data_IF_597868505401
#
_entry.id   IF_597868505401
#
_cell.length_a   1.000
_cell.length_b   1.000
_cell.length_c   1.000
_cell.angle_alpha   90.00
_cell.angle_beta   90.00
_cell.angle_gamma   90.00
#
_symmetry.space_group_name_H-M   'P 1'
#
loop_
_entity.id
_entity.type
_entity.pdbx_description
1 polymer ?
#
# COMPACT_ATOMS: atom_id res chain seq x y z
N UNK A 1 -7.97 14.28 34.53
CA UNK A 1 -7.78 15.44 33.47
C UNK A 1 -7.81 15.41 32.04
N UNK A 2 -8.25 16.04 31.36
CA UNK A 2 -8.68 16.42 29.69
C UNK A 2 -7.63 16.81 28.67
N UNK A 3 -7.78 16.57 28.23
CA UNK A 3 -6.46 17.05 26.69
C UNK A 3 -7.75 18.08 25.87
N UNK A 4 -7.11 18.94 24.65
CA UNK A 4 -7.68 19.67 23.69
C UNK A 4 -7.54 19.06 22.55
N UNK A 5 -8.37 18.88 21.59
CA UNK A 5 -8.41 18.48 20.70
C UNK A 5 -7.66 19.85 19.55
N UNK A 6 -6.83 19.75 18.77
CA UNK A 6 -6.63 20.70 17.96
C UNK A 6 -7.13 21.12 17.19
N UNK A 7 -8.10 20.22 16.45
CA UNK A 7 -9.14 20.55 15.43
C UNK A 7 -10.61 20.95 15.81
N UNK A 8 -11.24 20.94 16.96
CA UNK A 8 -12.12 21.28 17.33
C UNK A 8 -12.29 22.26 18.73
N UNK A 9 -11.18 22.39 19.26
CA UNK A 9 -10.88 23.05 20.42
C UNK A 9 -12.10 22.03 21.55
N UNK A 10 -12.16 21.60 21.80
CA UNK A 10 -13.20 20.40 22.66
C UNK A 10 -12.26 19.32 23.91
N UNK A 11 -12.57 19.35 24.78
CA UNK A 11 -11.97 18.33 26.00
C UNK A 11 -12.11 16.92 25.37
N UNK A 12 -11.22 16.26 25.18
CA UNK A 12 -11.22 15.05 24.43
C UNK A 12 -10.66 14.43 25.78
N UNK A 13 -12.05 13.17 26.54
CA UNK A 13 -11.99 12.49 27.48
C UNK A 13 -10.65 11.28 27.01
N UNK A 14 -10.67 10.66 28.37
CA UNK A 14 -10.08 9.15 27.82
C UNK A 14 -10.74 8.19 27.15
N UNK A 15 -11.87 8.10 27.04
CA UNK A 15 -12.18 6.85 26.19
C UNK A 15 -12.25 6.68 24.85
N UNK A 16 -12.07 8.46 24.54
CA UNK A 16 -11.95 8.74 22.87
C UNK A 16 -10.84 9.70 22.30
N UNK A 17 -9.58 9.22 23.64
CA UNK A 17 -8.45 9.82 23.29
C UNK A 17 -7.56 9.08 22.10
N UNK A 18 -7.24 9.80 21.01
CA UNK A 18 -6.23 9.03 20.29
C UNK A 18 -4.92 10.23 19.75
N UNK A 19 -4.08 9.67 20.65
CA UNK A 19 -2.64 10.18 21.06
C UNK A 19 -2.10 10.51 19.75
N UNK A 20 -1.00 11.07 18.85
CA UNK A 20 -0.32 10.84 18.09
C UNK A 20 0.40 12.52 18.10
N UNK A 21 1.77 12.47 17.39
CA UNK A 21 2.64 13.14 17.39
C UNK A 21 2.71 14.22 18.97
N UNK A 22 2.31 13.52 19.78
CA UNK A 22 2.61 14.73 21.65
C UNK A 22 1.04 15.24 21.51
N UNK A 23 0.10 15.09 20.41
CA UNK A 23 -1.03 15.87 20.45
C UNK A 23 -2.19 14.89 20.80
N UNK A 24 -3.24 15.06 21.30
CA UNK A 24 -4.89 14.39 21.14
C UNK A 24 -5.65 14.84 20.76
N UNK A 25 -6.33 14.03 19.89
CA UNK A 25 -7.38 14.33 19.19
C UNK A 25 -8.64 13.21 19.32
N UNK A 26 -9.58 13.74 18.88
CA UNK A 26 -11.09 12.60 18.88
C UNK A 26 -10.39 11.58 17.75
N UNK A 27 -11.06 10.10 17.35
CA UNK A 27 -11.20 9.37 16.72
C UNK A 27 -11.20 9.90 15.23
N UNK A 28 -12.60 10.67 15.24
CA UNK A 28 -13.42 11.74 13.91
C UNK A 28 -12.33 12.45 13.53
N UNK A 29 -11.90 13.02 14.64
CA UNK A 29 -11.07 14.79 14.79
C UNK A 29 -9.81 13.91 13.64
N UNK A 30 -9.50 13.10 13.91
CA UNK A 30 -7.89 12.66 13.12
C UNK A 30 -8.27 11.87 11.80
N UNK A 31 -8.39 13.19 10.53
CA UNK A 31 -9.00 12.70 9.47
C UNK A 31 -7.81 13.66 8.39
N UNK A 32 -7.50 13.37 7.48
CA UNK A 32 -6.67 13.74 6.62
C UNK A 32 -7.80 15.82 5.94
N UNK A 33 -7.20 16.54 6.08
CA UNK A 33 -7.70 17.55 5.32
C UNK A 33 -8.04 17.49 3.96
N UNK A 34 -6.97 17.10 3.10
CA UNK A 34 -7.23 17.37 1.51
C UNK A 34 -7.78 16.01 1.02
N UNK A 35 -7.91 14.94 2.06
CA UNK A 35 -8.99 13.85 1.17
C UNK A 35 -9.67 13.27 1.69
N UNK A 36 -9.77 13.84 3.10
CA UNK A 36 -11.23 13.67 4.36
C UNK A 36 -11.00 12.42 4.86
N UNK A 37 -10.01 11.43 4.61
CA UNK A 37 -9.89 10.00 5.26
C UNK A 37 -9.38 10.00 6.47
N UNK A 38 -10.09 8.73 7.25
CA UNK A 38 -9.95 9.01 8.58
C UNK A 38 -8.22 8.62 8.46
N UNK A 39 -7.31 8.93 9.25
CA UNK A 39 -5.90 8.48 9.47
C UNK A 39 -5.63 7.67 10.89
N UNK A 40 -4.55 7.09 10.53
CA UNK A 40 -4.37 5.90 12.07
C UNK A 40 -3.71 6.84 12.85
N UNK A 41 -3.29 6.70 14.38
CA UNK A 41 -2.98 6.87 15.28
C UNK A 41 -1.22 6.49 14.97
N UNK A 42 0.02 7.51 14.50
CA UNK A 42 1.14 7.88 14.49
C UNK A 42 1.52 7.11 13.03
N UNK A 43 0.11 7.06 12.12
CA UNK A 43 0.87 7.46 10.58
C UNK A 43 0.69 8.11 9.80
N UNK A 44 0.73 9.69 10.25
CA UNK A 44 -0.06 10.82 9.79
C UNK A 44 1.42 12.23 9.86
N UNK A 45 1.43 12.98 8.85
CA UNK A 45 2.14 14.03 8.98
C UNK A 45 1.41 15.41 9.37
N UNK A 46 2.03 16.20 10.47
CA UNK A 46 1.24 17.24 10.89
C UNK A 46 1.57 18.36 10.05
N UNK A 47 1.21 19.22 9.42
CA UNK A 47 1.36 20.68 8.84
C UNK A 47 0.62 21.97 9.52
N UNK A 48 1.20 22.54 10.12
CA UNK A 48 0.32 23.85 10.52
C UNK A 48 -0.63 23.65 11.63
N UNK A 49 -0.71 22.37 12.76
CA UNK A 49 -2.05 21.62 13.54
C UNK A 49 -2.82 20.90 13.13
N UNK A 50 -2.73 20.90 11.59
CA UNK A 50 -3.46 19.40 10.41
C UNK A 50 -3.40 18.34 10.14
N UNK A 51 -3.94 17.60 10.50
CA UNK A 51 -3.61 16.22 10.09
C UNK A 51 -3.11 15.76 9.04
N UNK A 52 -2.64 15.29 7.87
CA UNK A 52 -2.58 14.85 6.51
C UNK A 52 -1.79 13.87 6.27
N UNK A 53 -2.37 12.89 5.42
CA UNK A 53 -1.56 11.38 4.43
C UNK A 53 0.22 12.09 4.18
N UNK A 54 0.69 10.86 4.87
CA UNK A 54 2.32 11.04 4.38
C UNK A 54 2.18 10.82 2.66
N UNK A 55 1.47 10.43 2.06
CA UNK A 55 1.58 9.76 0.78
C UNK A 55 -0.30 9.68 0.30
N UNK A 56 -0.62 10.35 -0.25
CA UNK A 56 0.63 11.52 -1.40
C UNK A 56 -0.14 12.79 -0.99
N UNK A 57 -0.99 13.26 -0.13
CA UNK A 57 -1.33 14.59 0.35
C UNK A 57 -0.40 15.15 1.01
N UNK A 58 0.60 15.36 1.87
CA UNK A 58 1.65 15.74 2.58
C UNK A 58 2.82 15.96 1.45
N UNK A 59 3.41 15.33 1.08
CA UNK A 59 4.48 15.30 -0.40
C UNK A 59 3.41 16.13 -1.40
N UNK A 60 2.68 16.00 -1.75
CA UNK A 60 1.94 17.30 -2.83
C UNK A 60 2.06 18.30 -2.38
N UNK A 61 1.47 18.86 -1.26
CA UNK A 61 0.84 20.37 -0.89
C UNK A 61 2.28 20.85 -0.19
N UNK A 62 3.27 19.97 0.45
CA UNK A 62 4.06 20.69 1.29
C UNK A 62 5.89 20.13 0.76
N UNK A 63 5.81 19.12 0.12
CA UNK A 63 7.00 19.08 -0.37
C UNK A 63 7.78 20.09 -1.04
N UNK A 64 9.23 19.57 -1.22
CA UNK A 64 9.95 20.54 -2.09
C UNK A 64 9.40 20.94 -3.62
N UNK A 65 9.09 21.86 -3.30
CA UNK A 65 8.68 22.57 -4.98
C UNK A 65 9.60 22.79 -5.78
N UNK A 66 10.26 21.78 -6.24
CA UNK A 66 11.34 22.10 -7.29
C UNK A 66 11.02 23.12 -8.55
N UNK A 67 11.82 23.94 -7.83
CA UNK A 67 12.23 25.15 -9.18
C UNK A 67 12.78 24.18 -10.35
N UNK A 68 12.14 24.44 -11.66
CA UNK A 68 12.35 23.58 -12.96
C UNK A 68 13.53 24.51 -13.45
N UNK A 69 14.86 24.07 -12.87
CA UNK A 69 16.00 24.21 -14.14
C UNK A 69 16.31 22.61 -14.27
N UNK A 70 16.22 22.60 -15.67
CA UNK A 70 16.47 21.42 -16.33
C UNK A 70 15.44 20.80 -16.44
N UNK A 71 15.04 20.42 -17.69
CA UNK A 71 13.71 19.47 -17.99
C UNK A 71 14.26 18.31 -18.22
N UNK A 72 13.56 17.44 -17.58
CA UNK A 72 12.90 16.33 -17.45
C UNK A 72 11.08 15.64 -16.55
N UNK A 73 10.90 15.31 -17.17
CA UNK A 73 9.38 15.53 -16.77
C UNK A 73 8.59 15.36 -15.29
N UNK A 74 7.82 16.31 -15.11
CA UNK A 74 6.87 16.23 -13.86
C UNK A 74 6.21 15.30 -14.33
N UNK A 75 6.09 14.61 -13.40
CA UNK A 75 4.68 13.32 -12.98
C UNK A 75 3.15 14.98 -12.76
N UNK A 76 2.73 15.59 -13.51
CA UNK A 76 1.61 16.30 -12.98
C UNK A 76 0.51 15.59 -12.26
N UNK A 77 0.08 15.26 -11.24
CA UNK A 77 -1.04 14.46 -10.59
C UNK A 77 -1.83 15.59 -11.03
N UNK A 78 -2.39 14.99 -12.14
CA UNK A 78 -4.15 15.79 -12.36
C UNK A 78 -4.67 15.21 -11.12
N UNK A 79 -5.65 16.68 -10.12
CA UNK A 79 -6.38 16.63 -9.33
C UNK A 79 -7.43 15.91 -10.14
N UNK A 80 -8.08 15.05 -9.58
CA UNK A 80 -9.41 14.74 -9.56
C UNK A 80 -10.60 15.99 -10.26
N UNK A 81 -10.87 16.71 -11.20
CA UNK A 81 -12.13 17.45 -10.94
C UNK A 81 -13.06 17.04 -10.68
N UNK A 82 -13.98 17.73 -10.17
CA UNK A 82 -15.28 17.81 -9.31
C UNK A 82 -16.07 17.75 -10.71
N UNK A 83 -16.90 16.70 -11.04
CA UNK A 83 -17.67 17.11 -12.15
C UNK A 83 -19.41 17.20 -11.35
N UNK A 84 -20.25 18.39 -11.81
CA UNK A 84 -21.42 18.67 -11.06
C UNK A 84 -21.97 17.65 -11.52
N UNK A 85 -23.43 17.37 -10.79
CA UNK A 85 -24.22 16.26 -10.18
C UNK A 85 -24.97 16.50 -10.95
N UNK A 86 -25.25 14.95 -11.47
CA UNK A 86 -26.67 14.13 -11.74
C UNK A 86 -27.26 13.96 -10.83
N UNK A 87 -28.63 14.31 -10.66
CA UNK A 87 -29.66 14.06 -9.25
C UNK A 87 -29.81 12.83 -9.25
N UNK A 88 -29.97 11.47 -8.82
CA UNK A 88 -30.93 11.02 -8.80
C UNK A 88 -31.49 10.84 -7.39
N UNK A 89 -32.92 11.29 -7.19
CA UNK A 89 -33.58 11.26 -6.30
C UNK A 89 -33.61 9.62 -5.69
N UNK A 90 -33.54 9.48 -4.17
CA UNK A 90 -34.96 8.48 -3.29
C UNK A 90 -34.57 7.17 -3.64
N UNK A 91 -34.27 6.31 -2.68
CA UNK A 91 -35.18 5.75 -1.14
C UNK A 91 -34.34 5.39 0.05
N UNK A 92 -34.77 5.50 1.20
CA UNK A 92 -34.39 4.76 1.90
C UNK A 92 -34.97 3.64 2.48
N UNK A 93 -33.65 2.37 2.67
CA UNK A 93 -34.54 1.28 3.72
C UNK A 93 -32.94 0.74 4.66
N UNK A 94 -33.99 0.55 5.90
CA UNK A 94 -32.81 -0.55 6.69
C UNK A 94 -31.62 -0.46 7.34
N UNK A 95 -31.45 0.30 8.13
CA UNK A 95 -30.31 -0.38 8.83
C UNK A 95 -30.78 -1.19 9.68
N UNK A 96 -29.76 -2.61 9.50
CA UNK A 96 -30.04 -3.39 10.47
C UNK A 96 -28.67 -3.02 12.03
N UNK A 97 -28.65 -3.10 12.98
CA UNK A 97 -27.57 -3.22 14.00
C UNK A 97 -26.53 -4.44 13.98
N UNK A 98 -25.09 -3.94 14.33
CA UNK A 98 -24.35 -4.80 14.32
C UNK A 98 -24.72 -5.94 15.41
N UNK A 99 -24.81 -7.07 15.52
CA UNK A 99 -24.66 -8.15 16.47
C UNK A 99 -23.59 -8.41 17.63
N UNK A 100 -23.30 -8.63 18.95
CA UNK A 100 -22.09 -8.41 19.33
C UNK A 100 -21.51 -9.83 18.86
N UNK A 101 -20.07 -9.91 18.66
CA UNK A 101 -18.74 -10.99 18.16
C UNK A 101 -18.28 -11.90 20.19
N UNK A 102 -19.55 -12.86 20.00
CA UNK A 102 -18.61 -13.68 21.20
C UNK A 102 -18.11 -14.50 20.74
N UNK A 103 -16.83 -14.86 21.51
CA UNK A 103 -15.57 -15.45 20.97
C UNK A 103 -15.53 -17.10 20.60
N UNK A 104 -14.59 -17.50 20.93
CA UNK A 104 -14.03 -19.23 21.12
C UNK A 104 -14.06 -19.93 19.84
N UNK A 105 -13.50 -20.99 19.53
CA UNK A 105 -11.79 -20.74 19.59
C UNK A 105 -10.99 -21.48 18.56
N UNK A 106 -9.87 -21.26 18.07
CA UNK A 106 -9.04 -21.81 17.05
C UNK A 106 -9.27 -23.90 16.79
N UNK A 107 -9.64 -23.97 15.30
CA UNK A 107 -9.76 -25.33 15.37
C UNK A 107 -8.29 -25.75 13.76
N UNK A 108 -7.10 -26.44 14.55
CA UNK A 108 -6.50 -27.07 13.26
C UNK A 108 -6.95 -27.86 12.76
N UNK A 109 -7.15 -27.64 11.38
CA UNK A 109 -7.62 -29.31 10.25
C UNK A 109 -7.08 -28.32 9.49
N UNK A 110 -5.99 -29.35 8.79
CA UNK A 110 -5.79 -29.23 6.89
C UNK A 110 -6.95 -29.55 6.19
N UNK A 111 -7.20 -28.89 5.14
CA UNK A 111 -8.45 -29.68 4.19
C UNK A 111 -7.44 -30.52 3.45
N UNK A 112 -8.50 -31.31 2.93
CA UNK A 112 -8.48 -33.13 2.35
C UNK A 112 -7.81 -33.04 1.23
N UNK A 113 -7.39 -33.65 0.79
CA UNK A 113 -6.45 -34.00 -0.85
C UNK A 113 -8.71 -34.09 -1.56
N UNK A 114 -8.99 -33.41 -2.37
CA UNK A 114 -9.66 -33.91 -3.26
C UNK A 114 -9.88 -33.48 -4.66
N UNK A 115 -9.57 -34.30 -5.43
CA UNK A 115 -9.49 -34.50 -6.80
C UNK A 115 -10.99 -34.71 -7.30
N UNK A 116 -11.07 -33.89 -8.30
CA UNK A 116 -11.98 -33.63 -9.20
C UNK A 116 -12.14 -32.35 -9.97
N UNK A 117 -12.48 -33.02 -11.19
CA UNK A 117 -12.67 -32.34 -12.25
C UNK A 117 -12.11 -31.14 -13.02
N UNK A 118 -11.99 -31.88 -14.42
CA UNK A 118 -10.80 -30.84 -15.92
C UNK A 118 -11.28 -29.57 -15.92
N UNK A 119 -10.70 -28.97 -15.34
CA UNK A 119 -10.62 -27.66 -15.68
C UNK A 119 -9.06 -27.38 -15.51
N UNK A 120 -8.44 -27.02 -16.60
CA UNK A 120 -6.91 -26.14 -16.73
C UNK A 120 -6.69 -25.85 -15.56
N UNK A 121 -5.96 -26.33 -14.24
CA UNK A 121 -5.76 -25.52 -12.75
C UNK A 121 -4.56 -25.03 -13.62
N UNK A 122 -4.19 -23.64 -13.64
CA UNK A 122 -3.00 -23.19 -13.75
C UNK A 122 -2.16 -23.41 -12.48
N UNK A 123 -1.42 -23.76 -12.20
CA UNK A 123 -0.51 -23.70 -11.55
C UNK A 123 0.42 -22.36 -11.15
N UNK A 124 0.35 -22.17 -9.44
CA UNK A 124 1.20 -20.69 -8.73
C UNK A 124 3.07 -21.35 -9.23
N UNK A 125 3.89 -20.50 -9.87
CA UNK A 125 5.04 -20.85 -9.54
C UNK A 125 5.69 -20.39 -8.58
N UNK A 126 5.51 -19.29 -7.73
CA UNK A 126 6.12 -19.91 -6.47
C UNK A 126 5.32 -20.91 -5.18
N UNK A 127 4.92 -21.62 -5.43
CA UNK A 127 4.45 -22.72 -4.29
C UNK A 127 4.00 -23.69 -5.40
N UNK A 128 4.25 -24.07 -6.61
CA UNK A 128 3.87 -25.25 -7.43
C UNK A 128 2.28 -25.84 -7.50
N UNK A 129 1.34 -25.10 -6.34
CA UNK A 129 0.15 -25.30 -6.07
C UNK A 129 -1.19 -25.18 -7.17
N UNK A 130 -2.09 -25.89 -7.64
CA UNK A 130 -3.11 -25.29 -8.16
C UNK A 130 -3.95 -24.16 -7.85
N UNK A 131 -3.39 -22.97 -8.50
CA UNK A 131 -4.63 -21.70 -8.29
C UNK A 131 -5.56 -21.40 -8.37
N UNK A 132 -6.78 -21.34 -7.37
CA UNK A 132 -8.47 -21.69 -8.03
C UNK A 132 -8.39 -19.85 -7.99
N UNK A 133 -9.64 -19.62 -9.00
CA UNK A 133 -10.57 -18.64 -9.59
C UNK A 133 -11.03 -17.68 -8.41
N UNK A 134 -10.90 -17.96 -7.05
CA UNK A 134 -11.06 -17.65 -5.70
C UNK A 134 -9.89 -16.60 -5.48
N UNK A 135 -8.46 -17.48 -5.84
CA UNK A 135 -6.92 -17.12 -5.06
C UNK A 135 -6.32 -16.52 -6.28
N UNK A 136 -6.62 -16.14 -7.05
CA UNK A 136 -5.87 -16.25 -8.71
C UNK A 136 -5.72 -14.81 -8.42
N UNK A 137 -4.08 -14.48 -8.58
CA UNK A 137 -3.56 -13.33 -9.33
C UNK A 137 -2.81 -13.26 -10.76
N UNK A 138 -3.54 -12.91 -11.57
CA UNK A 138 -3.06 -12.65 -12.98
C UNK A 138 -1.30 -11.74 -12.84
N UNK A 139 -0.63 -12.06 -13.28
CA UNK A 139 0.41 -11.20 -13.77
C UNK A 139 1.33 -11.37 -15.19
N UNK A 140 1.78 -11.28 -15.92
CA UNK A 140 3.02 -11.58 -16.81
C UNK A 140 2.07 -12.45 -17.51
N UNK A 141 0.83 -12.67 -17.81
CA UNK A 141 0.21 -14.29 -18.01
C UNK A 141 0.69 -15.12 -17.41
N UNK A 142 0.69 -15.51 -16.29
CA UNK A 142 0.93 -16.25 -15.43
C UNK A 142 0.01 -16.22 -14.43
N UNK A 143 -0.49 -17.24 -13.47
CA UNK A 143 -1.50 -16.97 -12.26
C UNK A 143 -0.80 -17.67 -11.21
N UNK A 144 -0.91 -16.61 -10.22
CA UNK A 144 -0.33 -16.20 -8.75
C UNK A 144 -0.84 -16.24 -7.69
N UNK A 145 -1.16 -17.15 -6.30
CA UNK A 145 -1.40 -16.70 -5.05
C UNK A 145 -0.85 -15.28 -4.76
N UNK A 146 -2.35 -14.49 -4.52
CA UNK A 146 -1.99 -13.34 -3.50
C UNK A 146 -1.05 -13.37 -2.85
N UNK A 147 -0.23 -13.99 -2.03
CA UNK A 147 0.15 -14.07 -0.84
C UNK A 147 2.25 -14.91 -1.70
N UNK A 148 1.74 -15.70 -2.35
CA UNK A 148 3.24 -16.18 -3.42
C UNK A 148 3.57 -14.86 -4.63
N UNK A 149 2.78 -14.02 -4.88
CA UNK A 149 3.13 -13.00 -5.39
C UNK A 149 4.09 -11.97 -4.55
N UNK A 150 5.23 -12.92 -4.62
CA UNK A 150 6.43 -11.97 -3.23
C UNK A 150 7.97 -11.43 -4.15
N UNK A 151 8.45 -10.58 -4.17
CA UNK A 151 9.58 -10.00 -4.51
C UNK A 151 10.61 -11.30 -4.21
N UNK A 152 11.86 -12.32 -4.50
CA UNK A 152 12.69 -13.07 -4.43
C UNK A 152 13.69 -12.57 -3.37
N UNK A 153 14.14 -11.44 -3.83
CA UNK A 153 14.87 -10.30 -3.16
C UNK A 153 14.52 -9.68 -1.55
N UNK A 154 13.85 -9.13 -1.66
CA UNK A 154 13.58 -8.38 -0.49
C UNK A 154 12.02 -8.95 0.01
N UNK A 155 11.37 -9.97 -0.56
CA UNK A 155 10.26 -10.76 0.16
C UNK A 155 9.02 -10.04 -0.08
N UNK A 156 8.94 -8.55 -0.29
CA UNK A 156 7.49 -7.36 -0.22
C UNK A 156 6.78 -8.45 -1.16
N UNK A 157 5.69 -8.22 -0.68
CA UNK A 157 4.15 -8.93 -1.42
C UNK A 157 4.31 -7.70 -3.06
N UNK A 158 4.04 -8.42 -4.07
CA UNK A 158 3.80 -7.05 -5.00
C UNK A 158 2.38 -7.15 -5.24
N UNK A 159 2.23 -6.19 -6.00
CA UNK A 159 0.62 -5.93 -6.71
C UNK A 159 0.76 -6.93 -7.86
N UNK A 160 -0.11 -6.79 -8.21
CA UNK A 160 -0.57 -7.38 -9.69
C UNK A 160 -0.20 -6.19 -10.81
N UNK A 161 0.85 -6.33 -11.92
CA UNK A 161 0.83 -5.59 -13.19
C UNK A 161 2.06 -4.87 -12.76
N UNK A 162 2.61 -4.16 -11.38
CA UNK A 162 3.77 -3.34 -10.52
C UNK A 162 4.81 -3.75 -10.18
N UNK A 163 5.60 -4.94 -11.26
CA UNK A 163 6.60 -5.85 -11.00
C UNK A 163 7.52 -6.64 -12.02
N UNK A 164 8.94 -6.50 -12.11
CA UNK A 164 9.57 -7.25 -13.44
C UNK A 164 9.53 -8.31 -13.11
N UNK A 165 9.10 -9.43 -13.83
CA UNK A 165 9.77 -11.01 -14.03
C UNK A 165 11.27 -10.98 -14.82
N UNK A 166 11.64 -11.67 -14.16
CA UNK A 166 13.21 -12.86 -14.64
C UNK A 166 13.58 -14.00 -14.21
N UNK A 167 13.69 -15.06 -15.31
CA UNK A 167 13.76 -16.33 -14.95
C UNK A 167 12.24 -16.58 -14.21
N UNK A 168 11.31 -16.14 -14.34
CA UNK A 168 9.90 -16.79 -14.13
C UNK A 168 9.86 -16.23 -12.62
N UNK A 169 10.79 -15.76 -11.87
CA UNK A 169 10.57 -15.06 -10.39
C UNK A 169 10.08 -13.70 -10.57
N UNK A 170 9.19 -13.23 -9.48
CA UNK A 170 9.15 -11.94 -9.62
C UNK A 170 9.96 -10.93 -8.82
N UNK A 171 10.19 -9.46 -9.31
CA UNK A 171 11.31 -8.59 -8.71
C UNK A 171 10.24 -7.21 -8.53
N UNK A 172 10.56 -6.45 -7.64
CA UNK A 172 10.35 -5.32 -7.31
C UNK A 172 10.49 -4.86 -8.67
N UNK A 173 10.31 -3.83 -9.33
CA UNK A 173 11.20 -2.63 -10.60
C UNK A 173 12.11 -1.99 -9.85
N UNK A 174 11.85 -1.38 -9.02
CA UNK A 174 13.06 -0.40 -7.94
C UNK A 174 12.89 -1.12 -6.75
N UNK A 175 13.99 -1.30 -6.10
CA UNK A 175 15.52 -1.47 -6.58
C UNK A 175 15.88 -2.41 -6.83
N UNK A 176 14.63 -3.50 -6.99
CA UNK A 176 15.36 -5.43 -7.21
C UNK A 176 15.89 -5.51 -8.30
N UNK A 177 15.25 -5.25 -9.22
CA UNK A 177 15.55 -5.58 -10.67
C UNK A 177 16.32 -5.30 -11.76
N UNK A 178 16.41 -3.65 -11.10
CA UNK A 178 17.45 -2.86 -11.56
C UNK A 178 18.78 -3.31 -11.18
N UNK A 179 19.23 -3.69 -9.90
CA UNK A 179 20.21 -3.84 -9.17
C UNK A 179 20.64 -5.71 -9.41
N UNK A 180 20.20 -6.22 -10.03
CA UNK A 180 20.50 -7.73 -10.23
C UNK A 180 20.62 -7.47 -11.79
N UNK A 181 20.03 -7.21 -12.65
CA UNK A 181 19.63 -7.26 -13.99
C UNK A 181 19.69 -5.77 -14.80
N UNK A 182 20.32 -5.16 -14.38
CA UNK A 182 20.10 -3.39 -14.51
C UNK A 182 21.41 -3.66 -15.68
N UNK A 183 21.48 -2.63 -16.82
CA UNK A 183 22.87 -2.79 -17.65
C UNK A 183 24.21 -2.15 -16.95
N UNK A 184 24.75 -3.08 -16.51
CA UNK A 184 26.02 -3.32 -15.43
C UNK A 184 27.31 -2.51 -16.57
N UNK A 185 27.13 -1.38 -16.45
CA UNK A 185 27.94 -0.28 -17.39
C UNK A 185 29.41 -0.87 -17.57
N UNK A 186 29.85 -1.03 -18.86
CA UNK A 186 30.95 -1.12 -18.77
C UNK A 186 31.62 0.31 -19.11
N UNK A 187 32.39 0.21 -19.05
CA UNK A 187 33.10 1.65 -18.79
C UNK A 187 33.72 2.42 -20.22
N UNK A 188 33.14 2.46 -20.86
CA UNK A 188 33.29 3.50 -22.13
C UNK A 188 32.89 4.73 -22.11
N UNK A 189 33.73 5.63 -21.88
CA UNK A 189 33.80 6.86 -20.95
C UNK A 189 33.40 7.58 -19.75
N UNK A 190 33.80 8.79 -19.13
CA UNK A 190 34.19 9.15 -17.55
C UNK A 190 32.90 9.61 -17.47
N UNK A 191 31.26 8.98 -17.66
CA UNK A 191 29.76 9.79 -16.58
C UNK A 191 29.33 8.73 -16.11
N UNK A 192 30.02 8.81 -14.74
CA UNK A 192 29.57 7.82 -13.52
C UNK A 192 28.00 7.34 -13.57
N UNK A 193 28.18 5.52 -13.28
CA UNK A 193 27.02 5.06 -13.05
C UNK A 193 27.33 5.07 -11.58
N UNK A 194 26.08 4.69 -10.85
CA UNK A 194 26.24 4.28 -9.00
C UNK A 194 26.39 2.80 -9.36
N UNK A 195 27.18 2.32 -9.30
CA UNK A 195 27.67 0.93 -9.01
C UNK A 195 27.74 1.08 -6.96
N UNK A 196 26.41 0.15 -7.27
CA UNK A 196 25.77 -0.20 -5.65
C UNK A 196 26.80 -1.49 -5.26
N UNK A 197 27.90 -1.40 -4.96
CA UNK A 197 28.01 -2.35 -4.52
C UNK A 197 27.62 -3.40 -3.27
N UNK A 198 27.50 -5.10 -3.59
CA UNK A 198 27.08 -6.07 -3.46
C UNK A 198 27.46 -5.69 -1.68
N UNK A 199 26.34 -5.27 -0.47
CA UNK A 199 26.87 -5.69 0.50
C UNK A 199 26.26 -7.30 0.61
N UNK A 200 27.71 -7.61 0.97
CA UNK A 200 27.95 -8.83 1.88
C UNK A 200 27.20 -9.48 3.31
N UNK A 201 26.19 -10.12 3.25
CA UNK A 201 24.87 -10.31 4.03
C UNK A 201 25.94 -11.24 4.79
N UNK A 202 26.87 -11.24 6.01
CA UNK A 202 27.51 -12.39 6.07
C UNK A 202 26.64 -12.70 7.27
N UNK A 203 25.72 -14.36 7.16
CA UNK A 203 25.73 -14.65 8.30
C UNK A 203 26.15 -15.57 9.20
N UNK A 204 25.66 -14.77 10.60
CA UNK A 204 26.36 -15.73 11.42
C UNK A 204 25.12 -16.64 12.15
#
# INVERSE_FOLDING_TARGET
MSWTCPRCQQPVFFAEKVSSLGKNWHPFCLKCEHCHSVLSPGGHAEHNGRPYCHKPCYGALFGPRGVNIGGVGSYLYKPPTPTPASITHLSPSSFSPPRPRTGLPQGKKSPPHMKTFTGETSLCPGCEEPVYFAETVMSLGRNWHRPCLRCQRCRKTLTAGSHAEHDGAPYCHIPCYGYLFGPKGVNIGDVGCYIYDPVEIKSK
#
